data_IF_095285460854
#
_entry.id   IF_095285460854
#
_cell.length_a   1.000
_cell.length_b   1.000
_cell.length_c   1.000
_cell.angle_alpha   90.00
_cell.angle_beta   90.00
_cell.angle_gamma   90.00
#
_symmetry.space_group_name_H-M   'P 1'
#
loop_
_entity.id
_entity.type
_entity.pdbx_description
1 polymer ?
#
# COMPACT_ATOMS: atom_id res chain seq x y z
N UNK A 1 16.48 11.32 -0.29
CA UNK A 1 16.13 11.87 1.12
C UNK A 1 14.71 12.35 0.91
N UNK A 2 13.12 11.58 1.09
CA UNK A 2 12.13 12.37 1.18
C UNK A 2 12.02 13.39 2.29
N UNK A 3 11.80 14.22 2.45
CA UNK A 3 11.29 14.95 3.62
C UNK A 3 9.94 15.64 3.56
N UNK A 4 9.23 15.09 4.62
CA UNK A 4 7.59 15.34 4.96
C UNK A 4 7.94 16.84 5.78
N UNK A 5 7.66 18.25 5.63
CA UNK A 5 6.54 19.32 6.03
C UNK A 5 5.09 19.61 6.44
N UNK A 6 4.74 19.09 8.12
CA UNK A 6 3.57 19.34 8.85
C UNK A 6 3.40 20.50 9.40
N UNK A 7 2.70 21.34 9.23
CA UNK A 7 2.03 22.80 10.23
C UNK A 7 1.49 21.84 11.12
N UNK A 8 1.55 22.73 12.58
CA UNK A 8 0.87 22.57 13.24
C UNK A 8 0.81 23.70 14.75
N UNK A 9 -0.30 23.59 15.45
CA UNK A 9 -0.76 24.79 15.62
C UNK A 9 -0.68 25.11 17.39
N UNK A 10 -0.31 23.48 17.97
CA UNK A 10 0.18 23.50 19.38
C UNK A 10 0.64 22.30 19.69
N UNK A 11 2.45 22.65 20.43
CA UNK A 11 3.10 21.34 20.82
C UNK A 11 2.46 20.27 21.41
N UNK A 12 1.23 19.99 22.29
CA UNK A 12 0.64 18.95 22.82
C UNK A 12 0.31 17.92 21.93
N UNK A 13 0.14 18.82 20.18
CA UNK A 13 -0.65 17.38 19.10
C UNK A 13 0.85 16.92 18.70
N UNK A 14 2.13 17.61 18.07
CA UNK A 14 3.04 17.52 18.24
C UNK A 14 3.69 16.02 18.74
N UNK A 15 3.53 15.69 19.78
CA UNK A 15 4.09 14.40 20.68
C UNK A 15 3.07 13.42 20.37
N UNK A 16 1.87 13.92 20.63
CA UNK A 16 0.96 12.97 20.01
C UNK A 16 1.23 11.85 18.69
N UNK A 17 1.29 12.96 17.75
CA UNK A 17 1.51 13.00 16.00
C UNK A 17 2.70 12.09 16.02
N UNK A 18 4.08 12.11 16.57
CA UNK A 18 5.55 11.81 16.49
C UNK A 18 5.40 10.18 17.45
N UNK A 19 4.38 10.24 18.64
CA UNK A 19 4.17 8.83 18.87
C UNK A 19 3.04 7.58 18.46
N UNK A 20 2.52 8.73 17.29
CA UNK A 20 1.61 7.57 16.91
C UNK A 20 1.86 6.83 15.08
N UNK A 21 2.67 7.75 14.59
CA UNK A 21 3.63 7.29 13.34
C UNK A 21 4.79 6.04 13.78
N UNK A 22 4.22 5.09 13.69
CA UNK A 22 5.38 4.05 13.48
C UNK A 22 6.24 3.94 11.95
N UNK A 23 6.03 5.35 10.94
CA UNK A 23 6.86 5.65 9.83
C UNK A 23 7.73 6.57 9.52
N UNK A 24 7.63 7.11 10.59
CA UNK A 24 8.36 8.44 10.61
C UNK A 24 9.57 9.02 11.78
N UNK A 25 10.67 9.46 11.23
CA UNK A 25 11.75 9.26 11.93
C UNK A 25 11.41 11.40 12.67
N UNK A 26 11.61 11.87 13.49
CA UNK A 26 11.89 13.56 13.88
C UNK A 26 13.63 14.18 13.28
N UNK A 27 13.83 14.92 12.29
CA UNK A 27 15.19 15.23 12.80
C UNK A 27 14.95 17.00 13.00
N UNK A 28 13.76 17.76 13.20
CA UNK A 28 14.20 19.01 13.83
C UNK A 28 12.53 19.50 13.76
N UNK A 29 12.68 20.73 14.25
CA UNK A 29 11.28 21.64 14.34
C UNK A 29 11.69 23.24 13.66
N UNK A 30 11.23 23.66 12.82
CA UNK A 30 11.39 25.10 12.45
C UNK A 30 10.09 25.86 12.58
N UNK A 31 10.35 26.96 12.42
CA UNK A 31 9.00 28.17 12.89
C UNK A 31 8.42 28.95 11.65
N UNK A 32 7.49 28.75 11.01
CA UNK A 32 6.67 29.69 9.98
C UNK A 32 6.98 31.15 10.20
N UNK A 33 7.70 32.26 9.41
CA UNK A 33 8.02 33.52 9.53
C UNK A 33 6.84 34.14 8.99
N UNK A 34 6.08 33.58 8.54
CA UNK A 34 4.54 34.22 8.09
C UNK A 34 3.44 33.89 8.91
N UNK A 35 2.78 32.50 8.96
CA UNK A 35 1.97 32.04 9.59
C UNK A 35 2.41 31.95 11.10
N UNK A 36 3.52 31.89 11.31
CA UNK A 36 4.03 31.87 13.15
C UNK A 36 3.69 30.53 13.68
N UNK A 37 3.46 29.27 12.58
CA UNK A 37 3.34 28.18 12.92
C UNK A 37 4.44 27.53 13.11
N UNK A 38 4.48 26.08 14.16
CA UNK A 38 5.61 25.53 14.15
C UNK A 38 5.34 24.45 12.93
N UNK A 39 6.65 24.14 12.18
CA UNK A 39 6.46 22.80 11.20
C UNK A 39 7.57 21.77 11.15
N UNK A 40 7.63 20.78 11.99
CA UNK A 40 8.14 19.72 11.89
C UNK A 40 8.83 18.79 10.73
N UNK A 41 10.70 18.52 10.64
CA UNK A 41 10.66 17.85 9.40
C UNK A 41 11.03 16.70 10.24
N UNK A 42 10.23 15.41 9.37
CA UNK A 42 10.29 14.45 9.36
C UNK A 42 10.64 13.69 7.65
N UNK A 43 11.51 12.26 8.83
CA UNK A 43 12.20 11.65 7.15
C UNK A 43 11.16 9.92 7.43
N UNK A 44 10.52 9.76 6.37
CA UNK A 44 10.49 8.11 6.40
C UNK A 44 11.28 7.02 6.79
N UNK A 45 10.69 6.48 7.76
CA UNK A 45 11.59 5.07 8.69
C UNK A 45 10.68 4.35 9.37
N UNK A 46 10.63 3.26 8.45
CA UNK A 46 9.68 2.03 9.27
C UNK A 46 10.50 1.83 10.66
N UNK A 47 9.84 1.97 12.08
CA UNK A 47 10.05 1.78 13.40
C UNK A 47 10.69 -0.10 13.35
N UNK A 48 10.02 -0.83 12.63
CA UNK A 48 10.48 -2.04 12.61
C UNK A 48 11.73 -2.45 12.13
N UNK A 49 11.13 -1.91 10.59
CA UNK A 49 12.71 -2.30 9.59
C UNK A 49 13.90 -1.41 9.81
N UNK A 50 13.77 -0.37 10.94
CA UNK A 50 14.48 0.66 11.24
C UNK A 50 14.93 1.20 9.95
N UNK A 51 14.60 1.45 8.46
CA UNK A 51 14.84 1.95 7.47
C UNK A 51 13.38 2.14 6.43
N UNK A 52 13.34 2.64 5.02
CA UNK A 52 12.82 2.35 4.39
C UNK A 52 11.94 1.11 3.88
N UNK A 53 10.89 0.45 3.52
CA UNK A 53 10.58 -0.30 3.74
C UNK A 53 9.02 -0.09 2.58
N UNK A 54 8.29 -1.57 2.12
CA UNK A 54 7.32 -1.71 1.34
C UNK A 54 5.98 -0.61 2.07
N UNK A 55 6.00 -0.79 3.42
CA UNK A 55 4.96 -0.55 4.07
C UNK A 55 4.90 0.94 3.49
N UNK A 56 5.72 1.58 3.88
CA UNK A 56 6.05 3.83 3.62
C UNK A 56 5.42 3.60 2.05
N UNK A 57 6.13 2.77 1.26
CA UNK A 57 5.68 2.95 -0.31
C UNK A 57 3.88 2.68 -0.43
N UNK A 58 3.52 1.32 0.14
CA UNK A 58 2.18 1.45 -0.10
C UNK A 58 1.26 2.36 1.03
N UNK A 59 1.74 2.82 1.47
CA UNK A 59 1.05 3.80 2.34
C UNK A 59 0.67 5.17 1.76
N UNK A 60 2.22 5.69 1.08
CA UNK A 60 1.80 6.73 0.04
C UNK A 60 1.03 6.76 -1.50
N UNK A 61 0.42 5.48 -1.04
CA UNK A 61 0.12 4.96 -2.65
C UNK A 61 -1.33 5.00 -2.61
N UNK A 62 -1.57 5.13 -0.90
CA UNK A 62 -3.04 4.94 -0.44
C UNK A 62 -4.18 5.63 -0.82
N UNK A 63 -3.93 6.67 -1.47
CA UNK A 63 -4.85 7.61 -2.14
C UNK A 63 -4.73 7.29 -3.56
N UNK A 64 -3.40 6.93 -3.98
CA UNK A 64 -4.00 7.05 -5.71
C UNK A 64 -4.55 5.68 -5.87
N UNK A 65 -4.98 4.88 -5.15
CA UNK A 65 -5.72 3.91 -5.58
C UNK A 65 -7.37 3.79 -4.87
N UNK A 66 -8.57 2.96 -4.96
CA UNK A 66 -9.73 2.60 -3.87
C UNK A 66 -10.33 2.16 -4.90
N UNK A 67 -10.96 1.01 -4.62
CA UNK A 67 -12.47 0.32 -4.74
C UNK A 67 -13.48 0.97 -5.00
N UNK A 68 -13.38 2.10 -4.33
CA UNK A 68 -14.46 2.75 -3.73
C UNK A 68 -15.62 2.17 -2.59
N UNK A 69 -14.84 1.04 -1.98
CA UNK A 69 -15.50 0.17 -1.11
C UNK A 69 -14.53 0.63 0.33
N UNK A 70 -14.60 1.43 1.25
CA UNK A 70 -13.90 1.50 2.48
C UNK A 70 -13.42 -0.09 3.08
N UNK A 71 -14.35 -1.16 3.15
CA UNK A 71 -14.09 -2.08 3.82
C UNK A 71 -13.14 -2.90 3.32
N UNK A 72 -13.55 -3.48 1.47
CA UNK A 72 -12.05 -3.49 0.61
C UNK A 72 -10.90 -3.06 1.23
N UNK A 73 -10.85 -1.54 0.87
CA UNK A 73 -10.07 -0.51 0.76
C UNK A 73 -8.87 -0.43 2.03
N UNK A 74 -9.90 -1.35 3.20
CA UNK A 74 -9.07 -1.25 4.23
C UNK A 74 -8.27 -2.64 4.86
N UNK A 75 -9.16 -3.83 3.78
CA UNK A 75 -8.86 -5.01 3.93
C UNK A 75 -7.20 -5.24 2.93
N UNK A 76 -7.71 -4.82 2.49
CA UNK A 76 -6.41 -4.55 0.94
C UNK A 76 -4.96 -3.77 2.19
N UNK A 77 -5.56 -2.68 2.55
CA UNK A 77 -4.43 -1.86 3.62
C UNK A 77 -3.61 -2.53 4.14
N UNK A 78 -4.41 -3.39 4.89
CA UNK A 78 -4.35 -3.91 6.29
C UNK A 78 -3.34 -5.07 6.20
N UNK A 79 -3.63 -5.59 4.73
CA UNK A 79 -2.45 -6.88 4.32
C UNK A 79 -0.98 -6.36 3.99
N UNK A 80 -1.05 -5.01 3.42
CA UNK A 80 0.18 -4.48 2.68
C UNK A 80 0.30 -3.85 3.89
N UNK A 81 0.57 -3.29 4.77
CA UNK A 81 0.99 -2.62 5.88
C UNK A 81 1.62 -4.04 6.80
N UNK A 82 1.53 -5.19 6.79
CA UNK A 82 2.20 -6.10 7.34
C UNK A 82 3.06 -6.62 6.21
N UNK A 83 3.64 -6.47 5.05
CA UNK A 83 4.20 -6.50 4.01
C UNK A 83 5.75 -5.89 4.03
N UNK A 84 6.33 -6.61 5.38
CA UNK A 84 7.63 -5.73 5.78
C UNK A 84 9.17 -5.84 4.88
N UNK A 85 9.11 -6.37 3.59
CA UNK A 85 10.34 -6.32 3.03
C UNK A 85 11.75 -5.59 3.17
N UNK A 86 12.75 -5.88 3.27
CA UNK A 86 14.22 -5.33 3.37
C UNK A 86 15.02 -5.50 2.55
N UNK A 87 15.43 -3.91 2.10
CA UNK A 87 16.83 -4.04 0.92
C UNK A 87 17.54 -4.62 1.42
N UNK A 88 18.09 -6.14 1.92
CA UNK A 88 19.29 -6.44 2.21
C UNK A 88 19.43 -8.16 2.31
N UNK A 89 18.12 -8.75 2.29
CA UNK A 89 18.75 -10.52 2.34
C UNK A 89 17.58 -10.87 0.76
N UNK A 90 18.09 -11.07 0.02
CA UNK A 90 17.20 -12.21 -0.25
C UNK A 90 15.81 -12.34 -0.97
N UNK A 91 15.35 -11.50 -0.86
CA UNK A 91 13.99 -11.32 -1.09
C UNK A 91 13.63 -10.11 -1.64
N UNK A 92 13.99 -9.14 -3.04
CA UNK A 92 13.85 -8.51 -3.47
C UNK A 92 11.92 -8.35 -4.09
N UNK A 93 11.75 -9.51 -4.01
CA UNK A 93 10.13 -9.81 -4.51
C UNK A 93 9.08 -9.49 -3.20
N UNK A 94 8.22 -8.86 -3.58
CA UNK A 94 6.84 -8.62 -2.92
C UNK A 94 6.13 -10.24 -3.20
N UNK A 95 5.77 -11.10 -2.19
CA UNK A 95 4.96 -12.20 -2.93
C UNK A 95 3.75 -11.94 -2.58
N UNK A 96 3.31 -11.69 -1.34
CA UNK A 96 2.03 -11.75 -0.78
C UNK A 96 1.47 -10.17 -0.44
N UNK A 97 1.76 -8.93 -1.19
CA UNK A 97 1.05 -7.92 -1.38
C UNK A 97 -0.75 -7.80 -2.26
N UNK A 98 -1.31 -7.64 -1.23
CA UNK A 98 -2.64 -8.06 -1.89
C UNK A 98 -2.87 -6.51 -2.94
N UNK A 99 -3.47 -6.33 -3.88
CA UNK A 99 -3.84 -4.95 -4.67
C UNK A 99 -5.05 -4.70 -5.25
N UNK A 100 -5.83 -4.09 -5.46
CA UNK A 100 -6.74 -3.79 -6.24
C UNK A 100 -6.74 -3.44 -7.49
N UNK A 101 -7.25 -4.30 -8.26
CA UNK A 101 -7.03 -4.50 -9.86
C UNK A 101 -8.24 -3.55 -10.43
N UNK A 102 -8.38 -2.44 -11.21
CA UNK A 102 -9.54 -2.54 -12.13
C UNK A 102 -9.82 -3.05 -13.06
N UNK A 103 -11.06 -3.30 -12.97
CA UNK A 103 -11.33 -4.17 -13.85
C UNK A 103 -11.40 -4.59 -15.12
N UNK A 104 -11.46 -3.21 -15.78
CA UNK A 104 -11.00 -2.51 -17.44
C UNK A 104 -9.29 -3.32 -17.72
N UNK A 105 -8.37 -3.68 -16.33
CA UNK A 105 -7.10 -4.10 -16.67
C UNK A 105 -7.58 -5.68 -17.23
N UNK A 106 -8.53 -6.28 -16.98
CA UNK A 106 -8.50 -7.48 -16.77
C UNK A 106 -9.62 -7.76 -18.56
N UNK A 107 -8.75 -8.97 -19.06
CA UNK A 107 -9.33 -9.31 -20.16
C UNK A 107 -10.11 -10.73 -20.27
N UNK A 108 -11.30 -10.07 -19.56
CA UNK A 108 -12.55 -12.11 -18.95
C UNK A 108 -12.68 -12.96 -20.44
N UNK A 109 -12.29 -14.02 -20.05
CA UNK A 109 -12.60 -15.16 -20.89
C UNK A 109 -14.06 -15.69 -19.95
N UNK A 110 -14.98 -16.10 -20.98
CA UNK A 110 -16.24 -16.87 -20.70
C UNK A 110 -16.69 -18.15 -21.55
N UNK A 111 -16.83 -19.13 -20.62
CA UNK A 111 -17.26 -20.08 -21.68
C UNK A 111 -18.41 -20.30 -22.21
N UNK A 112 -18.83 -21.18 -22.47
CA UNK A 112 -19.88 -21.17 -23.25
C UNK A 112 -20.97 -20.94 -22.56
N UNK A 113 -21.59 -20.95 -21.74
CA UNK A 113 -22.57 -20.58 -20.49
C UNK A 113 -22.41 -19.08 -20.00
N UNK A 114 -21.13 -18.51 -20.11
CA UNK A 114 -20.92 -16.97 -19.93
C UNK A 114 -20.51 -16.92 -18.33
N UNK A 115 -20.31 -18.10 -18.13
CA UNK A 115 -19.18 -17.91 -16.84
C UNK A 115 -18.05 -17.37 -16.58
N UNK A 116 -17.38 -16.52 -15.66
CA UNK A 116 -15.98 -16.32 -15.90
C UNK A 116 -15.59 -17.14 -15.10
N UNK A 117 -13.54 -17.25 -15.60
CA UNK A 117 -13.35 -18.35 -15.14
C UNK A 117 -11.55 -18.14 -15.02
N UNK A 118 -11.31 -17.54 -16.55
CA UNK A 118 -10.06 -16.66 -16.32
C UNK A 118 -10.20 -15.39 -17.15
N UNK A 119 -9.15 -14.70 -17.07
CA UNK A 119 -8.59 -13.96 -17.47
C UNK A 119 -7.05 -13.10 -18.31
N UNK A 120 -7.07 -12.50 -19.12
CA UNK A 120 -5.43 -11.85 -19.21
C UNK A 120 -5.46 -10.59 -18.23
N UNK A 121 -4.19 -10.76 -17.16
CA UNK A 121 -3.71 -9.23 -16.58
C UNK A 121 -2.83 -9.00 -17.08
N UNK A 122 -3.49 -7.44 -17.55
CA UNK A 122 -2.19 -6.51 -18.48
C UNK A 122 -1.45 -6.00 -17.10
N UNK A 123 -1.32 -5.68 -16.23
CA UNK A 123 -0.06 -4.71 -15.33
C UNK A 123 0.42 -6.46 -15.02
N UNK A 124 0.03 -7.57 -14.74
CA UNK A 124 1.43 -8.70 -13.81
C UNK A 124 1.07 -8.40 -12.67
N UNK A 125 2.14 -8.64 -11.87
CA UNK A 125 2.29 -8.85 -10.29
C UNK A 125 2.90 -7.75 -9.88
N UNK A 126 3.16 -7.48 -8.42
CA UNK A 126 3.85 -6.07 -8.15
C UNK A 126 4.94 -6.89 -7.96
N UNK A 127 5.70 -6.54 -8.47
CA UNK A 127 7.90 -6.92 -8.01
C UNK A 127 8.51 -6.06 -7.07
N UNK A 128 9.22 -4.89 -7.25
CA UNK A 128 9.28 -4.18 -6.38
C UNK A 128 9.56 -2.82 -6.52
N UNK A 129 9.77 -1.94 -5.18
CA UNK A 129 9.53 -0.01 -5.45
C UNK A 129 10.88 0.48 -6.36
N UNK A 130 10.81 1.21 -7.36
CA UNK A 130 11.55 1.57 -7.83
C UNK A 130 11.07 3.17 -8.83
N UNK A 131 12.23 4.09 -8.53
CA UNK A 131 11.57 5.49 -8.88
C UNK A 131 10.51 6.05 -8.72
N UNK A 132 9.91 5.65 -7.44
CA UNK A 132 8.42 6.27 -7.35
C UNK A 132 7.17 5.91 -7.55
N UNK A 133 7.15 4.46 -7.99
CA UNK A 133 6.35 3.64 -8.53
C UNK A 133 6.53 2.05 -8.52
N UNK A 134 5.55 1.45 -8.35
CA UNK A 134 5.74 0.05 -8.38
C UNK A 134 5.86 -0.59 -9.34
N UNK A 135 7.18 -1.35 -9.66
CA UNK A 135 7.50 -1.91 -10.72
C UNK A 135 6.89 -3.69 -11.20
N UNK A 136 6.38 -3.64 -12.05
CA UNK A 136 5.39 -4.74 -12.25
C UNK A 136 6.36 -6.47 -13.06
N UNK A 137 5.73 -7.38 -12.55
CA UNK A 137 6.00 -8.79 -13.01
C UNK A 137 5.35 -9.91 -13.61
N UNK A 138 5.51 -10.37 -14.76
CA UNK A 138 4.56 -11.04 -15.55
C UNK A 138 3.76 -10.42 -16.34
N UNK A 139 3.84 -9.21 -16.96
CA UNK A 139 2.80 -8.63 -17.82
C UNK A 139 1.89 -9.52 -18.78
N UNK A 140 0.63 -9.06 -18.69
CA UNK A 140 -0.17 -9.85 -19.52
C UNK A 140 0.01 -11.56 -19.27
N UNK A 141 -0.09 -11.82 -17.99
CA UNK A 141 -0.65 -13.06 -17.70
C UNK A 141 -1.90 -13.97 -17.60
N UNK A 142 -1.98 -14.97 -17.59
CA UNK A 142 -3.41 -15.55 -17.43
C UNK A 142 -3.09 -16.05 -15.68
N UNK A 143 -4.25 -15.62 -15.06
CA UNK A 143 -5.69 -15.35 -14.18
C UNK A 143 -6.57 -15.86 -14.08
N UNK A 144 -6.83 -16.95 -13.00
CA UNK A 144 -7.73 -18.10 -12.58
C UNK A 144 -8.78 -16.44 -11.93
N UNK A 145 -10.33 -16.66 -12.16
CA UNK A 145 -11.00 -15.76 -11.44
C UNK A 145 -12.05 -16.04 -10.57
N UNK A 146 -11.99 -16.20 -9.62
CA UNK A 146 -13.15 -16.76 -8.75
C UNK A 146 -14.40 -15.97 -8.27
N UNK A 147 -15.52 -15.65 -8.80
CA UNK A 147 -16.35 -15.03 -8.20
C UNK A 147 -17.15 -15.41 -6.69
N UNK A 148 -16.83 -13.86 -5.72
CA UNK A 148 -17.26 -13.90 -4.44
C UNK A 148 -19.03 -13.07 -4.22
N UNK A 149 -20.00 -14.32 -3.76
CA UNK A 149 -21.28 -13.68 -3.54
C UNK A 149 -21.37 -12.25 -2.54
N UNK A 150 -20.59 -12.14 -1.55
CA UNK A 150 -20.73 -11.61 -0.68
C UNK A 150 -19.50 -11.19 0.01
N UNK A 151 -18.95 -9.85 1.01
CA UNK A 151 -18.38 -9.05 1.59
C UNK A 151 -17.77 -10.50 2.68
N UNK A 152 -18.85 -10.38 3.47
CA UNK A 152 -18.10 -11.85 4.45
C UNK A 152 -17.79 -12.82 4.33
N UNK A 153 -17.71 -13.38 2.99
CA UNK A 153 -17.10 -14.61 2.55
C UNK A 153 -15.51 -14.37 2.55
N UNK A 154 -15.51 -12.91 2.22
CA UNK A 154 -13.78 -12.67 1.24
C UNK A 154 -12.66 -13.42 2.49
N UNK A 155 -12.75 -12.37 3.57
CA UNK A 155 -11.93 -12.56 4.58
C UNK A 155 -11.74 -13.83 4.77
N UNK A 156 -12.63 -14.81 4.81
CA UNK A 156 -12.20 -16.18 5.61
C UNK A 156 -12.25 -16.89 4.37
N UNK A 157 -12.30 -16.54 3.18
CA UNK A 157 -12.10 -17.50 1.61
C UNK A 157 -10.50 -17.45 1.54
N UNK A 158 -10.15 -15.99 1.82
CA UNK A 158 -9.01 -15.53 1.80
C UNK A 158 -7.77 -16.27 2.79
N UNK A 159 -8.30 -15.90 3.90
CA UNK A 159 -7.41 -16.66 5.08
C UNK A 159 -7.40 -17.94 4.88
N UNK A 160 -8.34 -19.27 3.99
CA UNK A 160 -8.36 -20.58 3.89
C UNK A 160 -7.23 -20.61 2.80
N UNK A 161 -6.84 -19.64 2.29
CA UNK A 161 -6.29 -20.18 0.68
C UNK A 161 -5.02 -19.65 0.83
N UNK A 162 -4.40 -18.83 1.35
CA UNK A 162 -2.91 -18.86 2.04
C UNK A 162 -1.84 -19.95 3.18
#
# INVERSE_FOLDING_TARGET
MFVVLKSLNNLKNITIEIENENYYKPYGITRDPETKNYIIILNYKCKMCNSICNTIHFRHKFMDWTSGNDDIDKFIQDNQLSEHIYYGINSIYINNALEWIPYDRLYIAKDEFGKIYQANWIDGEIEYWDNGNWKRYNQNMFVVLKRLNNLKNITTEIENEV
#
